data_IF_979804594880
#
_entry.id   IF_979804594880
#
_cell.length_a   1.000
_cell.length_b   1.000
_cell.length_c   1.000
_cell.angle_alpha   90.00
_cell.angle_beta   90.00
_cell.angle_gamma   90.00
#
_symmetry.space_group_name_H-M   'P 1'
#
loop_
_entity.id
_entity.type
_entity.pdbx_description
1 polymer ?
#
# COMPACT_ATOMS: atom_id res chain seq x y z
N UNK A 1 -1.53 -8.15 18.39
CA UNK A 1 -0.29 -8.81 18.14
C UNK A 1 0.56 -7.55 17.28
N UNK A 2 1.98 -7.55 17.53
CA UNK A 2 2.84 -7.31 16.49
C UNK A 2 3.77 -8.42 15.87
N UNK A 3 3.68 -8.10 14.35
CA UNK A 3 4.50 -9.37 13.76
C UNK A 3 6.04 -8.56 13.87
N UNK A 4 6.90 -9.44 14.10
CA UNK A 4 8.63 -8.76 13.36
C UNK A 4 8.52 -9.41 12.79
N UNK A 5 8.35 -10.80 12.41
CA UNK A 5 8.97 -11.78 11.30
C UNK A 5 8.69 -11.82 10.10
N UNK A 6 7.31 -11.51 9.89
CA UNK A 6 6.44 -11.45 8.57
C UNK A 6 7.66 -9.93 7.97
N UNK A 7 7.39 -8.82 8.25
CA UNK A 7 7.77 -7.28 8.01
C UNK A 7 9.41 -7.97 7.86
N UNK A 8 10.12 -8.12 8.57
CA UNK A 8 11.72 -8.69 8.68
C UNK A 8 11.79 -9.17 6.79
N UNK A 9 11.19 -10.17 6.91
CA UNK A 9 10.74 -11.36 5.78
C UNK A 9 10.85 -10.11 4.14
N UNK A 10 9.68 -10.04 4.47
CA UNK A 10 8.79 -9.31 3.05
C UNK A 10 9.94 -7.53 3.06
N UNK A 11 10.29 -6.88 4.19
CA UNK A 11 11.58 -5.60 4.11
C UNK A 11 12.88 -6.59 3.20
N UNK A 12 13.30 -7.23 3.76
CA UNK A 12 14.88 -8.43 3.24
C UNK A 12 14.45 -8.98 1.75
N UNK A 13 13.28 -9.42 1.62
CA UNK A 13 13.15 -9.47 -0.11
C UNK A 13 13.07 -9.03 -0.75
N UNK A 14 12.10 -7.48 -0.04
CA UNK A 14 11.79 -6.51 -0.88
C UNK A 14 13.32 -5.41 -1.32
N UNK A 15 14.30 -5.21 -0.20
CA UNK A 15 15.50 -4.74 -0.86
C UNK A 15 16.09 -5.92 -1.76
N UNK A 16 15.97 -6.74 -1.88
CA UNK A 16 17.05 -8.31 -2.86
C UNK A 16 16.12 -8.39 -3.85
N UNK A 17 15.18 -7.23 -4.60
CA UNK A 17 14.60 -7.52 -5.66
C UNK A 17 15.16 -7.75 -6.97
N UNK A 18 16.59 -7.65 -7.29
CA UNK A 18 17.37 -8.26 -7.95
C UNK A 18 17.38 -9.56 -8.16
N UNK A 19 17.41 -10.39 -7.15
CA UNK A 19 17.60 -11.67 -7.07
C UNK A 19 16.58 -12.63 -6.83
N UNK A 20 15.60 -12.07 -5.86
CA UNK A 20 14.25 -12.37 -5.21
C UNK A 20 12.77 -11.79 -5.95
N UNK A 21 11.71 -12.56 -5.83
CA UNK A 21 10.59 -11.93 -6.02
C UNK A 21 9.93 -12.22 -4.99
N UNK A 22 9.40 -11.01 -4.32
CA UNK A 22 8.31 -11.27 -2.88
C UNK A 22 7.08 -11.01 -3.33
N UNK A 23 6.02 -11.19 -2.80
CA UNK A 23 4.73 -11.47 -2.75
C UNK A 23 4.32 -11.13 -1.21
N UNK A 24 2.89 -10.38 -1.11
CA UNK A 24 2.29 -9.47 0.00
C UNK A 24 0.71 -9.44 -0.28
N UNK A 25 0.68 -9.90 -1.35
CA UNK A 25 -0.81 -9.54 -1.81
C UNK A 25 -1.49 -10.91 -2.02
N UNK A 26 -2.68 -12.02 -2.09
CA UNK A 26 -3.04 -12.63 -2.96
C UNK A 26 -3.39 -12.62 -4.45
N UNK A 27 -3.96 -11.13 -4.66
CA UNK A 27 -3.95 -10.84 -5.76
C UNK A 27 -3.25 -10.59 -6.72
N UNK A 28 -1.62 -10.67 -6.64
CA UNK A 28 -0.65 -10.94 -7.69
C UNK A 28 -0.01 -12.14 -7.84
N UNK A 29 -0.91 -13.19 -7.32
CA UNK A 29 -0.67 -14.78 -7.37
C UNK A 29 -0.68 -15.06 -8.96
N UNK A 30 -1.82 -14.54 -9.98
CA UNK A 30 -2.16 -15.41 -10.89
C UNK A 30 -1.16 -14.57 -11.63
N UNK A 31 -0.93 -13.55 -11.61
CA UNK A 31 0.03 -12.78 -12.33
C UNK A 31 1.87 -13.09 -12.64
N UNK A 32 1.98 -13.44 -11.11
CA UNK A 32 3.31 -13.98 -10.92
C UNK A 32 3.70 -15.45 -11.28
N UNK A 33 2.30 -16.47 -11.27
CA UNK A 33 2.55 -17.83 -11.75
C UNK A 33 2.53 -17.90 -13.22
N UNK A 34 1.50 -17.32 -13.66
CA UNK A 34 1.95 -17.26 -15.37
C UNK A 34 3.16 -16.59 -15.85
N UNK A 35 3.90 -15.64 -14.66
CA UNK A 35 5.25 -15.19 -15.42
C UNK A 35 6.46 -15.94 -15.38
N UNK A 36 6.20 -17.30 -13.84
CA UNK A 36 7.33 -18.41 -13.45
C UNK A 36 6.59 -19.34 -14.41
N UNK A 37 5.43 -19.69 -14.89
CA UNK A 37 5.47 -20.57 -16.02
C UNK A 37 6.02 -20.27 -17.62
N UNK A 38 6.20 -19.22 -17.73
CA UNK A 38 6.85 -18.80 -19.39
C UNK A 38 8.19 -18.34 -19.25
N UNK A 39 9.22 -17.71 -18.77
CA UNK A 39 10.45 -17.31 -18.92
C UNK A 39 10.74 -16.95 -17.26
N UNK A 40 10.11 -16.85 -15.95
CA UNK A 40 10.18 -16.06 -14.91
C UNK A 40 10.16 -14.43 -14.96
N UNK A 41 9.84 -14.20 -13.59
CA UNK A 41 9.21 -12.77 -13.60
C UNK A 41 10.49 -12.33 -13.79
N UNK A 42 10.38 -10.56 -14.33
CA UNK A 42 11.59 -9.91 -15.00
C UNK A 42 11.91 -9.14 -13.70
N UNK A 43 12.93 -8.31 -13.95
CA UNK A 43 13.62 -7.37 -12.61
C UNK A 43 12.61 -6.58 -12.73
N UNK A 44 12.26 -5.83 -13.98
CA UNK A 44 10.77 -4.50 -13.79
C UNK A 44 9.62 -5.20 -12.67
N UNK A 45 9.00 -6.00 -13.00
CA UNK A 45 7.85 -7.36 -12.30
C UNK A 45 8.49 -7.33 -10.44
N UNK A 46 10.02 -7.23 -10.23
CA UNK A 46 10.39 -7.72 -9.30
C UNK A 46 10.68 -6.29 -8.52
N UNK A 47 10.61 -5.37 -9.25
CA UNK A 47 10.98 -4.20 -8.84
C UNK A 47 9.38 -3.27 -8.33
N UNK A 48 8.37 -3.75 -9.35
CA UNK A 48 7.01 -3.25 -9.16
C UNK A 48 6.40 -3.99 -7.42
N UNK A 49 6.83 -5.39 -7.51
CA UNK A 49 6.31 -5.77 -6.01
C UNK A 49 7.37 -5.76 -4.84
N UNK A 50 8.42 -5.47 -4.93
CA UNK A 50 8.65 -4.93 -4.04
C UNK A 50 8.29 -3.45 -3.43
N UNK A 51 8.38 -2.82 -4.36
CA UNK A 51 7.61 -1.18 -3.85
C UNK A 51 6.58 -1.34 -3.33
N UNK A 52 5.31 -2.83 -3.70
CA UNK A 52 4.60 -2.58 -3.18
C UNK A 52 4.65 -3.67 -2.01
N UNK A 53 5.82 -4.20 -1.56
CA UNK A 53 6.08 -4.65 0.08
C UNK A 53 6.32 -3.44 0.89
N UNK A 54 7.38 -2.85 0.10
CA UNK A 54 7.80 -1.24 1.45
C UNK A 54 6.12 -0.74 1.70
N UNK A 55 5.42 -0.41 1.00
CA UNK A 55 4.37 -0.10 0.73
C UNK A 55 3.40 -0.60 2.00
N UNK A 56 2.94 -2.35 1.64
CA UNK A 56 2.53 -3.04 2.69
C UNK A 56 2.98 -2.73 4.12
N UNK A 57 4.50 -2.52 4.39
CA UNK A 57 5.40 -2.89 5.48
C UNK A 57 5.20 -1.53 6.81
N UNK A 58 5.06 -0.23 5.43
CA UNK A 58 4.93 1.01 6.01
C UNK A 58 3.64 1.11 6.25
N UNK A 59 2.00 0.75 5.99
CA UNK A 59 0.75 0.59 6.05
C UNK A 59 0.66 0.21 7.43
N UNK A 60 1.35 -1.42 7.88
CA UNK A 60 1.54 -1.44 8.80
C UNK A 60 2.52 -0.89 10.29
N UNK A 61 3.23 -0.34 9.36
CA UNK A 61 4.29 0.43 10.73
C UNK A 61 3.20 1.74 11.29
N UNK A 62 2.42 2.67 10.19
CA UNK A 62 1.50 3.70 10.33
C UNK A 62 0.16 2.51 11.47
N UNK A 63 0.13 1.93 11.55
CA UNK A 63 -1.32 0.97 12.77
C UNK A 63 -0.35 1.11 13.96
N UNK A 64 0.78 0.63 13.67
CA UNK A 64 1.54 0.28 15.28
C UNK A 64 1.39 1.38 15.94
N UNK A 65 2.18 2.67 14.78
CA UNK A 65 2.34 4.09 15.50
C UNK A 65 0.83 4.56 16.02
N UNK A 66 -0.38 4.58 15.52
CA UNK A 66 -1.08 5.18 15.44
C UNK A 66 -1.65 4.48 17.16
N UNK A 67 -1.54 2.94 16.95
CA UNK A 67 -2.28 2.29 18.22
C UNK A 67 -0.92 2.51 20.02
N UNK A 68 0.06 2.58 19.43
CA UNK A 68 1.01 3.16 20.55
C UNK A 68 0.85 4.68 21.01
N UNK A 69 0.34 5.23 19.80
CA UNK A 69 0.32 6.54 20.71
C UNK A 69 -1.36 6.98 21.07
N UNK A 70 -2.07 5.92 21.38
CA UNK A 70 -3.60 5.85 21.69
C UNK A 70 -3.93 6.67 20.69
N UNK A 71 -3.83 6.87 20.05
CA UNK A 71 -4.73 7.75 18.81
C UNK A 71 -6.15 7.27 18.08
N UNK A 72 -6.95 6.72 19.71
CA UNK A 72 -8.55 6.11 19.36
C UNK A 72 -9.37 7.28 19.44
N UNK A 73 -9.62 7.93 18.43
CA UNK A 73 -11.16 9.03 18.39
C UNK A 73 -10.77 10.21 18.95
N UNK A 74 -10.18 10.52 20.11
CA UNK A 74 -10.42 11.51 20.52
C UNK A 74 -8.63 12.47 20.52
N UNK A 75 -8.43 12.05 19.30
CA UNK A 75 -6.75 13.00 18.65
C UNK A 75 -6.99 14.52 18.89
N UNK A 76 -6.04 15.10 19.82
CA UNK A 76 -6.15 16.15 20.10
C UNK A 76 -6.49 17.19 18.76
N UNK A 77 -7.07 18.44 19.07
CA UNK A 77 -7.33 19.28 17.60
C UNK A 77 -7.06 19.27 17.06
N UNK A 78 -5.02 19.70 17.12
CA UNK A 78 -4.19 19.95 16.39
C UNK A 78 -2.89 18.99 16.82
N UNK A 79 -3.30 18.00 15.99
CA UNK A 79 -1.69 16.63 16.80
C UNK A 79 -0.02 17.57 16.09
N UNK A 80 1.05 16.91 16.52
CA UNK A 80 2.13 17.56 16.29
C UNK A 80 2.39 16.85 15.05
N UNK A 81 1.88 15.91 14.33
CA UNK A 81 1.83 15.30 12.98
C UNK A 81 0.83 14.43 13.05
N UNK A 82 0.42 14.79 11.71
CA UNK A 82 -0.82 13.84 11.05
C UNK A 82 0.13 12.43 10.13
N UNK A 83 -0.64 11.65 9.80
CA UNK A 83 -0.54 10.68 8.99
C UNK A 83 -1.62 10.04 8.08
N UNK A 84 -1.70 10.55 6.64
CA UNK A 84 -3.06 9.74 5.81
C UNK A 84 -2.44 8.61 5.13
N UNK A 85 -2.88 7.37 5.53
CA UNK A 85 -2.75 5.91 4.48
C UNK A 85 -3.96 6.38 3.57
N UNK A 86 -3.35 6.66 2.74
CA UNK A 86 -4.68 7.08 1.07
C UNK A 86 -3.91 6.17 0.49
N UNK A 87 -5.28 5.60 -0.03
CA UNK A 87 -4.86 4.60 -1.51
C UNK A 87 -5.77 5.38 -2.31
N UNK A 88 -5.74 4.71 -3.50
CA UNK A 88 -6.34 5.78 -4.76
C UNK A 88 -7.34 4.89 -5.21
N UNK A 89 -9.07 5.24 -5.28
CA UNK A 89 -9.93 4.44 -5.07
C UNK A 89 -10.20 4.97 -6.92
N UNK A 90 -10.34 6.01 -7.59
CA UNK A 90 -10.69 6.24 -8.52
C UNK A 90 -9.71 7.36 -9.19
N UNK A 91 -9.43 7.36 -10.70
CA UNK A 91 -9.53 8.44 -11.23
C UNK A 91 -10.18 9.43 -12.07
N UNK A 92 -10.20 10.79 -11.60
CA UNK A 92 -11.23 11.35 -12.48
C UNK A 92 -10.76 12.17 -13.29
N UNK A 93 -11.94 12.67 -14.01
CA UNK A 93 -12.09 13.31 -15.28
C UNK A 93 -11.02 13.98 -15.69
N UNK A 94 -11.06 15.44 -14.76
CA UNK A 94 -10.50 16.49 -14.50
C UNK A 94 -10.30 16.96 -12.74
N UNK A 95 -9.84 17.94 -12.12
CA UNK A 95 -9.37 18.69 -11.12
C UNK A 95 -10.76 19.41 -10.87
N UNK A 96 -10.35 20.71 -10.43
CA UNK A 96 -11.36 21.61 -10.58
C UNK A 96 -11.71 22.58 -11.60
N UNK A 97 -10.23 22.65 -12.77
CA UNK A 97 -9.95 22.85 -14.12
C UNK A 97 -10.13 21.71 -15.08
N UNK A 98 -10.60 21.73 -15.99
CA UNK A 98 -10.58 21.04 -17.09
C UNK A 98 -8.96 20.17 -17.62
N UNK A 99 -7.76 21.57 -17.46
CA UNK A 99 -6.84 20.82 -17.64
C UNK A 99 -5.56 20.48 -16.48
N UNK A 100 -6.14 20.38 -15.27
CA UNK A 100 -5.44 19.71 -14.27
C UNK A 100 -6.13 18.27 -14.06
N UNK A 101 -5.31 17.62 -13.49
CA UNK A 101 -5.26 16.09 -13.42
C UNK A 101 -5.74 15.71 -12.19
N UNK A 102 -6.65 14.50 -11.88
CA UNK A 102 -7.10 14.44 -10.29
C UNK A 102 -7.81 12.74 -9.97
N UNK A 103 -7.50 12.45 -8.66
CA UNK A 103 -7.65 11.12 -8.76
C UNK A 103 -8.27 11.42 -7.31
N UNK A 104 -9.80 10.83 -6.63
CA UNK A 104 -10.18 10.16 -5.46
C UNK A 104 -9.37 8.98 -5.13
N UNK A 105 -9.05 9.85 -3.35
CA UNK A 105 -8.08 8.41 -2.77
C UNK A 105 -9.39 8.44 -1.09
N UNK A 106 -8.88 7.26 -0.78
CA UNK A 106 -9.73 7.08 0.39
C UNK A 106 -8.50 6.27 1.69
N UNK A 107 -9.20 5.76 2.45
CA UNK A 107 -8.40 5.34 3.71
C UNK A 107 -8.89 3.21 3.81
N UNK A 108 -9.85 3.20 2.82
CA UNK A 108 -9.84 1.83 2.27
C UNK A 108 -10.48 1.85 0.92
N UNK A 109 -9.52 0.70 0.64
CA UNK A 109 -9.90 1.02 -1.49
C UNK A 109 -11.25 0.74 -1.66
N UNK A 110 -12.16 0.09 -1.04
CA UNK A 110 -13.79 -0.16 -1.07
C UNK A 110 -14.83 0.78 -0.29
N UNK A 111 -14.12 1.93 -0.21
CA UNK A 111 -14.67 3.23 0.57
C UNK A 111 -15.08 4.11 -1.00
N UNK A 112 -16.30 4.58 -1.18
CA UNK A 112 -16.40 5.39 -1.77
C UNK A 112 -16.75 6.96 -1.58
N UNK A 113 -17.24 7.63 -1.87
CA UNK A 113 -17.50 9.13 -1.86
C UNK A 113 -18.73 9.01 -0.90
N UNK A 114 -18.69 10.10 0.38
CA UNK A 114 -19.81 10.19 1.65
C UNK A 114 -20.05 8.76 2.60
N UNK A 115 -19.25 7.81 2.26
CA UNK A 115 -19.08 6.92 2.80
C UNK A 115 -20.08 5.40 2.01
N UNK A 116 -19.97 5.82 1.12
CA UNK A 116 -20.66 4.73 -0.72
C UNK A 116 -19.75 3.73 -0.16
N UNK A 117 -20.03 2.50 -1.01
CA UNK A 117 -19.50 1.52 -1.64
C UNK A 117 -19.49 1.97 -3.23
N UNK A 118 -18.21 1.29 -3.49
CA UNK A 118 -17.53 1.03 -4.66
C UNK A 118 -17.57 0.14 -5.18
#
# INVERSE_FOLDING_TARGET
>A
NIDIGGVTLLRAAAKNFARVTVLCDPADYDEVTAALAAAGVDEGRRRRLAAKAFAHTRDYDVAIAAYLAGLEADAAPMPAQITLPLVRTQLLRYGENPHQNAALYATNAGSGPLGGQL
#
